data_IF_454859857370
#
_entry.id   IF_454859857370
#
_cell.length_a   1.000
_cell.length_b   1.000
_cell.length_c   1.000
_cell.angle_alpha   90.00
_cell.angle_beta   90.00
_cell.angle_gamma   90.00
#
_symmetry.space_group_name_H-M   'P 1'
#
loop_
_entity.id
_entity.type
_entity.pdbx_description
1 polymer ?
#
# COMPACT_ATOMS: atom_id res chain seq x y z
N UNK A 1 -29.57 -47.15 -27.20
CA UNK A 1 -29.72 -46.92 -26.17
C UNK A 1 -29.88 -45.82 -25.41
N UNK A 2 -31.03 -45.12 -25.03
CA UNK A 2 -31.29 -44.02 -25.04
C UNK A 2 -30.97 -43.44 -23.48
N UNK A 3 -30.13 -42.51 -23.45
CA UNK A 3 -30.05 -41.93 -22.08
C UNK A 3 -31.08 -40.61 -21.59
N UNK A 4 -32.07 -41.01 -21.14
CA UNK A 4 -32.67 -39.53 -20.67
C UNK A 4 -32.15 -38.49 -19.60
N UNK A 5 -32.93 -37.46 -19.94
CA UNK A 5 -32.19 -35.97 -19.02
C UNK A 5 -32.69 -35.58 -17.96
N UNK A 6 -32.03 -35.88 -16.47
CA UNK A 6 -32.40 -36.07 -15.24
C UNK A 6 -31.81 -34.69 -14.73
N UNK A 7 -33.06 -34.17 -14.18
CA UNK A 7 -33.17 -32.85 -13.30
C UNK A 7 -32.23 -31.61 -13.21
N UNK A 8 -33.03 -30.91 -13.62
CA UNK A 8 -32.47 -29.12 -13.53
C UNK A 8 -33.64 -28.61 -12.51
N UNK A 9 -34.87 -29.32 -12.47
CA UNK A 9 -35.82 -28.87 -11.51
C UNK A 9 -35.78 -28.86 -10.41
N UNK A 10 -34.62 -30.22 -9.59
CA UNK A 10 -34.78 -30.49 -8.06
C UNK A 10 -34.09 -29.10 -7.49
N UNK A 11 -32.87 -28.93 -8.21
CA UNK A 11 -32.43 -27.95 -8.07
C UNK A 11 -32.59 -26.51 -7.60
N UNK A 12 -33.48 -25.87 -8.65
CA UNK A 12 -33.62 -24.61 -8.38
C UNK A 12 -34.92 -24.58 -7.46
N UNK A 13 -35.79 -25.80 -7.38
CA UNK A 13 -36.57 -26.17 -6.34
C UNK A 13 -36.40 -25.74 -4.46
N UNK A 14 -34.90 -26.46 -4.09
CA UNK A 14 -34.13 -26.41 -3.48
C UNK A 14 -33.28 -24.81 -3.07
N UNK A 15 -33.19 -24.67 -3.91
CA UNK A 15 -32.95 -22.97 -3.52
C UNK A 15 -33.86 -22.09 -3.23
N UNK A 16 -35.06 -21.87 -3.81
CA UNK A 16 -36.12 -21.30 -3.64
C UNK A 16 -36.65 -21.05 -2.16
N UNK A 17 -36.52 -22.68 -1.50
CA UNK A 17 -37.15 -23.23 -0.04
C UNK A 17 -35.85 -22.56 0.85
N UNK A 18 -34.65 -22.79 0.39
CA UNK A 18 -33.71 -22.26 1.26
C UNK A 18 -34.12 -20.57 1.90
N UNK A 19 -33.85 -19.93 0.17
CA UNK A 19 -34.21 -19.05 0.58
C UNK A 19 -35.75 -18.38 1.16
N UNK A 20 -36.43 -18.85 1.03
CA UNK A 20 -37.76 -18.90 1.99
C UNK A 20 -37.69 -19.19 3.25
N UNK A 21 -36.84 -19.83 3.50
CA UNK A 21 -36.63 -20.06 5.20
C UNK A 21 -35.53 -19.44 5.83
N UNK A 22 -34.88 -18.73 4.57
CA UNK A 22 -33.84 -17.79 5.71
C UNK A 22 -35.15 -16.71 5.69
N UNK A 23 -35.68 -16.33 4.65
CA UNK A 23 -36.61 -15.13 4.76
C UNK A 23 -37.56 -15.12 6.10
N UNK A 24 -38.20 -16.48 6.41
CA UNK A 24 -38.97 -16.84 7.56
C UNK A 24 -38.17 -16.42 8.85
N UNK A 25 -37.04 -16.65 9.04
CA UNK A 25 -36.63 -16.53 9.99
C UNK A 25 -36.17 -15.29 11.04
N UNK A 26 -36.95 -14.69 10.07
CA UNK A 26 -36.90 -13.11 10.41
C UNK A 26 -35.20 -12.68 10.86
N UNK A 27 -34.95 -12.35 9.52
CA UNK A 27 -33.77 -11.37 9.43
C UNK A 27 -34.26 -9.89 9.04
N UNK A 28 -35.51 -9.28 9.83
CA UNK A 28 -35.51 -8.54 10.18
C UNK A 28 -34.32 -7.72 9.98
N UNK A 29 -34.40 -6.60 8.57
CA UNK A 29 -33.19 -5.35 8.90
C UNK A 29 -32.69 -4.45 10.23
N UNK A 30 -32.71 -5.27 10.87
CA UNK A 30 -31.71 -4.65 12.30
C UNK A 30 -30.66 -4.32 11.71
N UNK A 31 -30.69 -3.21 11.05
CA UNK A 31 -29.43 -2.48 10.02
C UNK A 31 -28.73 -1.73 11.85
N UNK A 32 -27.43 -1.54 11.97
CA UNK A 32 -26.43 -0.97 12.53
C UNK A 32 -25.79 -1.61 13.59
N UNK A 33 -24.37 -1.84 14.03
CA UNK A 33 -24.19 -1.83 15.36
C UNK A 33 -23.73 -3.22 15.29
N UNK A 34 -23.50 -4.39 14.49
CA UNK A 34 -23.02 -5.71 14.79
C UNK A 34 -21.62 -5.61 14.84
N UNK A 35 -20.90 -4.25 14.52
CA UNK A 35 -19.46 -4.12 14.47
C UNK A 35 -18.88 -3.34 15.47
N UNK A 36 -19.38 -2.71 16.46
CA UNK A 36 -19.18 -2.14 17.24
C UNK A 36 -18.43 -2.67 18.47
N UNK A 37 -18.84 -3.98 18.64
CA UNK A 37 -18.28 -4.91 19.50
C UNK A 37 -16.92 -5.53 19.59
N UNK A 38 -16.62 -5.22 18.17
CA UNK A 38 -14.92 -5.96 18.08
C UNK A 38 -13.71 -4.65 18.88
N UNK A 39 -13.39 -5.41 19.59
CA UNK A 39 -12.26 -4.07 19.78
C UNK A 39 -11.17 -5.02 20.09
N UNK A 40 -9.84 -4.57 19.30
CA UNK A 40 -8.59 -5.24 19.11
C UNK A 40 -7.86 -4.68 20.51
N UNK A 41 -7.49 -5.92 21.40
CA UNK A 41 -7.12 -5.19 22.67
C UNK A 41 -5.47 -4.95 22.17
N UNK A 42 -5.21 -3.53 22.97
CA UNK A 42 -3.74 -3.28 22.92
C UNK A 42 -3.34 -2.60 24.13
N UNK A 43 -2.10 -2.75 24.50
CA UNK A 43 -1.12 -2.51 25.25
C UNK A 43 -0.36 -1.66 24.86
N UNK A 44 0.51 -0.64 25.29
CA UNK A 44 1.25 0.39 24.95
C UNK A 44 2.21 0.99 25.65
N UNK A 45 3.28 1.10 25.57
CA UNK A 45 4.69 1.43 26.52
C UNK A 45 5.30 1.77 25.53
N UNK A 46 6.69 2.80 26.50
CA UNK A 46 7.61 2.95 25.79
C UNK A 46 8.92 2.72 26.25
N UNK A 47 9.94 2.84 26.11
CA UNK A 47 11.67 2.38 26.42
C UNK A 47 12.38 3.57 26.75
N UNK A 48 13.31 3.26 27.67
CA UNK A 48 13.66 4.90 28.08
C UNK A 48 14.28 5.50 26.72
N UNK A 49 15.06 4.50 25.78
CA UNK A 49 15.52 5.02 24.52
C UNK A 49 14.48 5.43 23.50
N UNK A 50 13.35 5.46 23.70
CA UNK A 50 12.08 6.13 22.82
C UNK A 50 11.58 5.06 21.73
N UNK A 51 11.77 4.01 21.99
CA UNK A 51 10.82 2.57 21.24
C UNK A 51 9.67 2.47 21.83
N UNK A 52 8.87 2.60 20.67
CA UNK A 52 7.16 2.84 21.20
C UNK A 52 6.51 1.57 20.72
N UNK A 53 6.37 0.62 22.09
CA UNK A 53 6.31 -1.04 21.58
C UNK A 53 4.44 -0.97 21.81
N UNK A 54 3.74 -1.90 21.12
CA UNK A 54 2.71 -2.26 21.10
C UNK A 54 1.94 -3.60 21.57
N UNK A 55 1.46 -4.23 22.05
CA UNK A 55 1.10 -5.64 22.24
C UNK A 55 -0.29 -5.79 22.03
N UNK A 56 -0.74 -6.63 21.28
CA UNK A 56 -2.13 -6.93 21.06
C UNK A 56 -2.56 -8.56 21.08
N UNK A 57 -2.55 -9.30 22.27
CA UNK A 57 -2.56 -10.48 22.22
C UNK A 57 -3.85 -10.74 22.24
N UNK A 58 -3.41 -12.12 21.48
CA UNK A 58 -4.54 -13.02 20.94
C UNK A 58 -3.79 -14.65 21.00
N UNK A 59 -4.60 -15.19 21.48
CA UNK A 59 -4.09 -16.52 21.47
C UNK A 59 -5.24 -17.77 21.11
N UNK A 60 -5.80 -17.21 20.10
CA UNK A 60 -6.73 -18.06 18.88
C UNK A 60 -6.11 -18.73 18.00
N UNK A 61 -4.69 -18.70 17.83
CA UNK A 61 -3.72 -19.33 17.29
C UNK A 61 -2.11 -19.59 17.26
N UNK A 62 -1.63 -20.56 17.24
CA UNK A 62 -0.20 -20.56 17.90
C UNK A 62 0.65 -19.92 16.95
N UNK A 63 0.62 -18.42 16.58
CA UNK A 63 1.55 -17.87 15.81
C UNK A 63 1.71 -16.22 16.58
N UNK A 64 2.90 -16.12 16.49
CA UNK A 64 3.05 -14.19 17.01
C UNK A 64 3.42 -13.78 15.47
N UNK A 65 2.79 -12.34 15.22
CA UNK A 65 3.50 -11.43 14.43
C UNK A 65 4.11 -10.44 15.16
N UNK A 66 5.69 -10.23 14.31
CA UNK A 66 6.57 -9.13 15.31
C UNK A 66 6.79 -8.38 14.49
N UNK A 67 6.46 -6.51 13.91
CA UNK A 67 6.34 -5.91 12.69
C UNK A 67 6.94 -4.51 13.58
N UNK A 68 8.16 -4.01 12.67
CA UNK A 68 9.22 -3.06 13.07
C UNK A 68 8.90 -1.83 11.88
N UNK A 69 8.32 -1.11 12.37
CA UNK A 69 8.41 0.13 11.77
C UNK A 69 8.85 1.56 11.56
N UNK A 70 9.80 1.98 10.93
CA UNK A 70 10.67 3.03 10.76
C UNK A 70 9.71 3.77 10.05
N UNK A 71 9.81 5.18 10.75
CA UNK A 71 9.23 6.51 10.22
C UNK A 71 10.17 6.91 9.19
N UNK A 72 10.86 6.46 7.99
CA UNK A 72 11.41 6.55 7.29
C UNK A 72 11.02 6.26 5.86
N UNK A 73 10.84 7.20 4.40
CA UNK A 73 10.83 6.13 3.55
C UNK A 73 11.65 7.34 2.70
N UNK A 74 10.98 7.05 0.80
CA UNK A 74 11.41 8.02 -0.07
C UNK A 74 11.35 9.42 -0.38
N UNK A 75 10.45 9.74 0.78
CA UNK A 75 10.04 11.26 1.44
C UNK A 75 11.36 11.73 2.01
N UNK A 76 11.87 11.14 2.74
CA UNK A 76 12.95 11.60 3.43
C UNK A 76 14.23 11.88 3.00
N UNK A 77 14.03 10.98 1.62
CA UNK A 77 15.67 11.28 0.56
C UNK A 77 15.76 12.83 -0.16
N UNK A 78 17.33 13.18 -0.20
CA UNK A 78 17.80 14.37 -0.95
C UNK A 78 17.54 14.15 -2.53
N UNK A 79 17.31 15.59 -2.99
CA UNK A 79 17.74 15.50 -4.49
C UNK A 79 19.51 14.38 -4.89
N UNK A 80 19.28 13.90 -5.86
CA UNK A 80 20.61 13.05 -6.45
C UNK A 80 21.02 12.09 -5.22
N UNK A 81 20.16 11.75 -4.34
CA UNK A 81 20.08 10.51 -3.28
C UNK A 81 18.82 9.96 -3.15
N UNK A 82 18.53 9.65 -4.10
CA UNK A 82 16.86 8.73 -4.81
C UNK A 82 17.03 7.18 -4.64
N UNK A 83 15.66 6.67 -3.74
CA UNK A 83 16.45 4.81 -3.95
C UNK A 83 16.63 4.98 -2.29
N UNK A 84 16.99 5.87 -1.99
CA UNK A 84 18.10 5.08 -0.63
C UNK A 84 17.37 4.96 -0.02
N UNK A 85 16.39 4.66 0.67
CA UNK A 85 15.26 4.23 1.18
C UNK A 85 15.06 2.80 1.13
N UNK A 86 14.55 2.89 -0.16
CA UNK A 86 14.45 1.04 -0.66
C UNK A 86 15.96 0.40 -0.86
N UNK A 87 17.12 1.22 -1.04
CA UNK A 87 18.17 0.42 -1.12
C UNK A 87 18.30 -0.21 0.41
N UNK A 88 18.02 0.66 1.74
CA UNK A 88 18.14 0.47 3.03
C UNK A 88 17.98 -0.47 3.24
N UNK A 89 16.26 -0.99 2.73
CA UNK A 89 15.69 -2.29 3.11
C UNK A 89 16.28 -3.33 2.58
N UNK A 90 16.89 -3.41 1.33
CA UNK A 90 17.73 -4.26 0.91
C UNK A 90 18.89 -4.44 2.08
N UNK A 91 19.35 -3.36 2.49
CA UNK A 91 20.92 -3.60 3.21
C UNK A 91 20.44 -4.60 4.35
N UNK A 92 19.85 -4.10 5.14
CA UNK A 92 19.47 -4.62 6.15
C UNK A 92 19.03 -6.13 6.47
N UNK A 93 18.87 -6.61 5.10
CA UNK A 93 18.71 -8.22 5.21
C UNK A 93 20.14 -8.79 4.58
N UNK A 94 21.35 -7.77 4.70
CA UNK A 94 22.86 -8.45 4.52
C UNK A 94 23.44 -8.75 6.05
N UNK A 95 23.06 -9.17 6.83
CA UNK A 95 23.38 -9.70 7.62
C UNK A 95 23.95 -8.18 8.84
N UNK A 96 24.03 -8.60 10.41
CA UNK A 96 24.76 -7.14 10.98
C UNK A 96 25.74 -8.25 11.89
N UNK A 97 26.06 -7.86 13.25
CA UNK A 97 27.20 -8.22 13.97
C UNK A 97 26.90 -9.60 14.43
N UNK A 98 26.28 -10.13 14.71
CA UNK A 98 25.87 -11.57 15.35
C UNK A 98 25.12 -12.21 14.20
N UNK A 99 24.53 -11.64 12.78
CA UNK A 99 23.88 -12.54 11.89
C UNK A 99 24.44 -12.37 10.44
N UNK A 100 25.00 -13.60 9.87
CA UNK A 100 25.73 -13.15 8.19
C UNK A 100 24.20 -13.01 7.47
N UNK A 101 25.00 -12.53 6.63
CA UNK A 101 24.31 -12.31 5.45
C UNK A 101 23.26 -13.35 4.99
N UNK A 102 21.98 -12.75 4.40
CA UNK A 102 20.87 -13.95 4.49
C UNK A 102 20.67 -15.41 5.52
N UNK A 103 21.02 -14.93 6.56
CA UNK A 103 20.94 -15.94 7.56
C UNK A 103 19.85 -15.65 8.70
N UNK A 104 19.76 -14.10 8.57
CA UNK A 104 18.36 -13.77 9.00
C UNK A 104 17.31 -14.56 8.22
N UNK A 105 16.81 -14.77 7.23
CA UNK A 105 15.92 -15.87 6.21
C UNK A 105 15.69 -17.12 6.34
N UNK A 106 17.15 -17.94 6.65
CA UNK A 106 17.12 -18.77 7.22
C UNK A 106 16.80 -19.40 8.71
N UNK A 107 16.84 -18.46 9.77
CA UNK A 107 16.70 -18.47 10.68
C UNK A 107 15.29 -18.78 10.76
N UNK A 108 14.75 -17.74 10.54
CA UNK A 108 12.80 -17.34 10.78
C UNK A 108 12.17 -18.36 9.98
N UNK A 109 12.93 -18.99 8.75
CA UNK A 109 12.36 -20.10 7.43
C UNK A 109 12.75 -21.65 8.05
N UNK A 110 13.90 -21.58 9.04
CA UNK A 110 13.75 -23.26 9.97
C UNK A 110 13.42 -22.96 11.06
N UNK A 111 12.54 -22.10 11.65
CA UNK A 111 11.92 -22.15 13.23
C UNK A 111 10.20 -22.03 12.23
N UNK A 112 9.68 -21.92 11.00
CA UNK A 112 8.84 -22.24 10.68
C UNK A 112 8.06 -21.33 10.30
N UNK A 113 8.56 -19.99 10.53
CA UNK A 113 8.04 -18.67 10.13
C UNK A 113 7.98 -18.08 8.46
N UNK A 114 8.02 -16.89 8.35
CA UNK A 114 7.60 -16.13 7.14
C UNK A 114 8.07 -14.55 7.61
N UNK A 115 9.03 -13.93 6.68
CA UNK A 115 9.39 -12.58 6.74
C UNK A 115 9.34 -12.14 5.43
N UNK A 116 9.71 -10.86 5.58
CA UNK A 116 9.57 -9.69 4.54
C UNK A 116 10.33 -8.35 5.12
N UNK A 117 10.16 -7.72 4.62
CA UNK A 117 10.87 -6.30 4.37
C UNK A 117 9.47 -5.44 3.59
N UNK A 118 9.43 -4.16 3.66
CA UNK A 118 8.77 -3.26 2.42
C UNK A 118 9.22 -1.80 3.02
N UNK A 119 9.32 -0.78 1.52
CA UNK A 119 9.36 0.62 1.94
C UNK A 119 8.10 1.12 0.84
N UNK A 120 7.86 2.33 1.75
CA UNK A 120 6.88 3.25 1.09
C UNK A 120 7.54 5.10 1.13
N UNK A 121 6.26 6.04 0.95
CA UNK A 121 6.34 6.81 0.78
C UNK A 121 7.41 7.73 2.34
N UNK A 122 6.02 7.46 2.96
CA UNK A 122 6.42 7.38 4.73
C UNK A 122 7.14 6.84 5.41
N UNK A 123 7.41 5.89 5.15
CA UNK A 123 7.86 4.35 5.76
C UNK A 123 8.72 2.87 5.13
N UNK A 124 9.08 2.66 6.56
CA UNK A 124 9.87 1.46 5.97
C UNK A 124 9.41 0.31 6.70
N UNK A 125 9.40 -0.99 6.76
CA UNK A 125 9.01 -2.35 7.76
C UNK A 125 9.70 -3.54 7.45
N UNK A 126 9.74 -4.01 8.55
CA UNK A 126 10.20 -5.14 8.26
C UNK A 126 9.16 -6.05 9.66
N UNK A 127 8.74 -7.64 9.19
CA UNK A 127 8.14 -8.15 9.75
C UNK A 127 7.97 -9.26 9.27
N UNK A 128 7.79 -10.32 10.63
CA UNK A 128 8.28 -11.97 10.73
C UNK A 128 6.72 -12.11 11.47
N UNK A 129 6.63 -13.50 11.04
CA UNK A 129 5.16 -14.26 11.60
C UNK A 129 5.84 -15.45 12.07
N UNK A 130 6.05 -16.22 13.20
CA UNK A 130 6.55 -17.21 13.78
C UNK A 130 5.12 -17.89 14.66
N UNK A 131 5.66 -19.40 14.93
CA UNK A 131 4.77 -19.80 15.67
C UNK A 131 5.49 -19.14 17.42
N UNK A 132 4.32 -19.13 18.33
CA UNK A 132 4.34 -18.48 19.75
C UNK A 132 5.54 -18.34 20.06
N UNK A 133 6.33 -20.37 20.56
CA UNK A 133 7.24 -20.16 21.08
C UNK A 133 8.77 -19.51 19.96
N UNK A 134 8.75 -19.05 19.33
CA UNK A 134 9.63 -18.63 18.44
C UNK A 134 9.53 -17.06 18.52
N UNK A 135 8.98 -16.41 19.60
CA UNK A 135 8.71 -14.94 19.55
C UNK A 135 10.50 -14.27 20.21
N UNK A 136 11.22 -14.70 20.57
CA UNK A 136 12.34 -14.38 21.37
C UNK A 136 13.25 -14.52 20.25
N UNK A 137 13.32 -15.17 19.39
CA UNK A 137 13.85 -15.21 17.65
C UNK A 137 13.85 -14.10 17.13
N UNK A 138 12.26 -13.76 16.76
CA UNK A 138 12.19 -12.46 16.21
C UNK A 138 12.50 -11.48 16.27
N UNK A 139 12.25 -11.26 17.96
CA UNK A 139 12.76 -9.81 18.73
C UNK A 139 14.53 -10.02 18.74
N UNK A 140 15.22 -10.97 19.00
CA UNK A 140 16.09 -11.02 18.30
C UNK A 140 17.17 -10.45 17.77
N UNK A 141 16.22 -11.01 16.32
CA UNK A 141 16.99 -10.52 14.73
C UNK A 141 16.64 -9.16 15.07
N UNK A 142 15.57 -8.72 15.17
CA UNK A 142 15.16 -7.50 14.84
C UNK A 142 15.74 -6.31 15.72
N UNK A 143 16.23 -6.71 16.97
CA UNK A 143 17.22 -5.71 18.19
C UNK A 143 18.41 -5.80 17.33
N UNK A 144 18.95 -6.88 17.03
CA UNK A 144 20.47 -7.46 16.55
C UNK A 144 20.87 -6.23 15.35
N UNK A 145 19.54 -6.53 14.41
CA UNK A 145 19.60 -5.30 12.72
C UNK A 145 19.28 -3.95 13.60
N UNK A 146 18.55 -3.66 14.14
CA UNK A 146 18.69 -2.13 14.68
C UNK A 146 19.72 -1.91 15.59
N UNK A 147 20.73 -2.54 16.65
CA UNK A 147 21.74 -2.05 17.14
C UNK A 147 23.15 -2.20 16.52
N UNK A 148 22.99 -3.37 15.83
CA UNK A 148 24.38 -3.99 15.50
C UNK A 148 24.88 -4.42 13.69
N UNK A 149 23.86 -3.57 12.97
CA UNK A 149 23.96 -3.64 11.57
C UNK A 149 25.05 -2.60 10.79
N UNK A 150 25.85 -1.99 11.41
CA UNK A 150 26.78 -0.72 10.50
C UNK A 150 27.97 -1.73 11.02
N UNK A 151 28.76 -2.74 11.89
CA UNK A 151 29.79 -3.08 11.44
C UNK A 151 29.72 -4.14 10.68
N UNK A 152 28.81 -4.90 10.63
CA UNK A 152 28.89 -5.65 9.62
C UNK A 152 28.44 -5.56 7.81
N UNK A 153 28.22 -3.76 7.79
CA UNK A 153 28.61 -3.51 5.99
C UNK A 153 29.79 -3.56 5.68
N UNK A 154 29.68 -3.92 4.67
CA UNK A 154 31.04 -3.58 3.31
C UNK A 154 30.73 -3.04 2.56
N UNK A 155 32.03 -2.56 1.86
CA UNK A 155 31.43 -2.19 0.49
C UNK A 155 30.97 -2.99 -0.72
N UNK A 156 31.83 -4.03 -0.30
CA UNK A 156 31.43 -5.65 -1.36
C UNK A 156 29.47 -5.53 -1.36
N UNK A 157 29.22 -5.82 -0.24
CA UNK A 157 27.66 -5.90 0.37
C UNK A 157 26.84 -4.88 -0.13
N UNK A 158 27.25 -3.63 -0.19
CA UNK A 158 26.78 -2.40 -1.07
C UNK A 158 26.78 -2.35 -2.15
N UNK A 159 28.17 -2.84 -3.27
CA UNK A 159 28.08 -3.09 -4.30
C UNK A 159 26.81 -4.02 -4.97
N UNK A 160 26.82 -4.81 -4.25
CA UNK A 160 25.97 -6.03 -4.81
C UNK A 160 24.35 -5.90 -4.49
N UNK A 161 24.21 -5.38 -3.27
CA UNK A 161 22.72 -4.79 -3.08
C UNK A 161 22.48 -3.30 -4.22
N UNK A 162 23.57 -2.69 -4.58
CA UNK A 162 23.46 -1.72 -5.78
C UNK A 162 22.60 -2.05 -6.85
N UNK A 163 23.38 -3.60 -7.55
CA UNK A 163 23.73 -4.24 -8.29
C UNK A 163 22.05 -4.88 -8.42
N UNK A 164 21.33 -5.57 -7.11
CA UNK A 164 20.35 -5.84 -7.00
C UNK A 164 19.10 -5.02 -7.21
N UNK A 165 19.10 -4.17 -6.37
CA UNK A 165 18.13 -3.06 -7.04
C UNK A 165 17.71 -2.53 -8.14
N UNK A 166 19.46 -2.11 -8.59
CA UNK A 166 19.10 -1.71 -9.99
C UNK A 166 18.61 -2.85 -11.21
N UNK A 167 18.80 -4.01 -11.03
CA UNK A 167 18.45 -4.78 -11.76
C UNK A 167 16.68 -5.34 -10.91
N UNK A 168 16.23 -5.23 -10.32
CA UNK A 168 14.96 -5.11 -9.70
C UNK A 168 14.29 -3.91 -10.51
N UNK A 169 14.98 -2.64 -10.72
CA UNK A 169 14.22 -1.72 -10.97
C UNK A 169 13.86 -1.93 -12.60
N UNK A 170 14.99 -2.51 -13.34
CA UNK A 170 14.91 -3.04 -14.77
C UNK A 170 13.67 -3.91 -15.06
N UNK A 171 13.57 -4.86 -13.99
CA UNK A 171 12.39 -6.16 -14.06
C UNK A 171 11.22 -5.66 -13.88
N UNK A 172 11.01 -4.13 -12.65
CA UNK A 172 9.83 -4.15 -12.01
C UNK A 172 9.29 -3.09 -12.81
N UNK A 173 10.13 -1.75 -13.05
CA UNK A 173 9.56 -0.45 -13.87
C UNK A 173 10.09 -0.33 -15.09
N UNK A 174 11.35 -0.49 -15.45
CA UNK A 174 11.98 -0.78 -16.94
C UNK A 174 11.05 -1.25 -17.78
N UNK A 175 11.40 -2.55 -17.75
CA UNK A 175 10.72 -3.64 -18.54
C UNK A 175 9.27 -4.39 -18.28
N UNK A 176 8.76 -3.69 -17.22
CA UNK A 176 7.01 -3.84 -17.12
C UNK A 176 6.08 -2.97 -17.97
N UNK A 177 5.15 -3.47 -18.38
CA UNK A 177 4.04 -2.71 -19.38
C UNK A 177 3.74 -1.65 -18.61
N UNK A 178 3.61 -0.55 -18.55
CA UNK A 178 3.22 0.69 -17.80
C UNK A 178 3.93 0.93 -16.66
N UNK A 179 5.04 0.03 -16.29
CA UNK A 179 5.69 0.27 -14.83
C UNK A 179 6.17 1.62 -14.59
N UNK A 180 6.50 2.89 -15.47
CA UNK A 180 7.21 3.29 -14.93
C UNK A 180 5.68 4.46 -14.66
N UNK A 181 4.62 4.37 -14.31
CA UNK A 181 3.60 5.38 -13.66
C UNK A 181 3.87 5.82 -12.67
N UNK A 182 4.52 4.57 -11.84
CA UNK A 182 4.86 4.98 -10.17
C UNK A 182 5.99 6.14 -10.13
N UNK A 183 6.35 6.65 -11.45
CA UNK A 183 7.40 7.55 -11.12
C UNK A 183 6.96 8.70 -11.96
N UNK A 184 6.18 8.65 -13.09
CA UNK A 184 5.61 9.85 -14.23
C UNK A 184 4.20 10.45 -13.27
N UNK A 185 3.82 9.73 -12.32
CA UNK A 185 2.42 10.30 -11.90
C UNK A 185 2.66 11.37 -10.84
N UNK A 186 2.91 10.51 -10.10
CA UNK A 186 3.97 11.48 -8.87
C UNK A 186 4.49 12.80 -9.45
N UNK A 187 5.43 12.87 -10.40
CA UNK A 187 6.48 13.55 -11.25
C UNK A 187 5.43 14.76 -11.94
N UNK A 188 4.07 14.12 -12.60
CA UNK A 188 2.91 14.99 -12.64
C UNK A 188 2.39 16.31 -11.97
N UNK A 189 1.75 15.15 -10.73
CA UNK A 189 1.07 15.47 -9.33
C UNK A 189 1.74 16.76 -8.56
N UNK A 190 2.94 16.39 -7.87
CA UNK A 190 4.32 17.46 -7.37
C UNK A 190 5.37 18.10 -7.86
N UNK A 191 5.47 18.98 -7.23
CA UNK A 191 6.42 19.79 -7.79
C UNK A 191 7.96 19.84 -7.27
N UNK A 192 8.78 19.33 -8.73
CA UNK A 192 9.91 19.22 -8.50
C UNK A 192 10.73 19.13 -6.86
N UNK A 193 10.56 20.14 -5.95
CA UNK A 193 11.37 20.40 -4.98
C UNK A 193 10.19 19.49 -3.58
N UNK A 194 9.07 18.78 -4.12
CA UNK A 194 8.04 18.22 -3.48
C UNK A 194 8.72 16.85 -2.76
N UNK A 195 8.87 16.35 -1.55
CA UNK A 195 9.12 15.02 -1.69
C UNK A 195 8.37 14.12 -2.12
N UNK A 196 7.64 13.85 -2.28
CA UNK A 196 7.04 12.89 -3.58
C UNK A 196 6.79 12.79 -4.53
N UNK A 197 7.65 14.09 -5.05
CA UNK A 197 8.14 13.70 -6.54
C UNK A 197 8.71 13.07 -7.32
N UNK A 198 9.67 12.45 -6.90
CA UNK A 198 10.78 11.10 -7.03
C UNK A 198 10.23 9.83 -6.68
N UNK A 199 10.67 9.10 -7.70
CA UNK A 199 10.71 7.45 -7.45
C UNK A 199 11.19 6.57 -6.65
N UNK A 200 10.21 6.11 -5.84
CA UNK A 200 10.86 5.42 -4.70
C UNK A 200 11.97 4.40 -4.81
N UNK A 201 12.20 3.60 -6.00
CA UNK A 201 13.18 2.85 -6.65
C UNK A 201 14.42 3.73 -6.69
N UNK A 202 13.91 4.67 -6.96
CA UNK A 202 15.21 5.27 -7.07
C UNK A 202 15.84 5.69 -8.48
N UNK A 203 16.78 6.44 -8.86
CA UNK A 203 17.43 6.73 -10.68
C UNK A 203 18.64 5.75 -10.48
N UNK A 204 18.53 5.13 -11.66
CA UNK A 204 19.56 4.58 -12.13
C UNK A 204 21.07 5.35 -11.29
N UNK A 205 21.52 6.38 -11.73
CA UNK A 205 22.46 7.31 -11.82
C UNK A 205 22.45 7.69 -10.10
N UNK A 206 21.41 7.67 -9.40
CA UNK A 206 21.88 8.29 -8.01
C UNK A 206 22.04 6.68 -7.33
N UNK A 207 21.48 5.58 -7.18
CA UNK A 207 21.83 4.28 -6.85
C UNK A 207 23.62 4.16 -7.54
N UNK A 208 23.74 4.42 -8.76
CA UNK A 208 25.25 4.38 -8.93
C UNK A 208 26.03 5.00 -7.91
N UNK A 209 25.55 6.32 -7.23
CA UNK A 209 26.95 7.04 -6.67
C UNK A 209 26.35 6.98 -4.67
N UNK A 210 25.57 5.79 -4.64
CA UNK A 210 25.13 5.29 -3.29
C UNK A 210 27.14 5.26 -2.71
N UNK A 211 27.48 5.74 -1.90
CA UNK A 211 28.62 5.26 -0.25
C UNK A 211 28.09 4.77 0.28
N UNK A 212 29.06 4.14 0.95
CA UNK A 212 28.93 3.28 2.27
C UNK A 212 28.71 4.52 3.67
N UNK A 213 29.24 5.44 3.42
CA UNK A 213 29.48 6.65 4.17
C UNK A 213 28.02 7.33 4.12
N UNK A 214 27.13 7.19 2.90
CA UNK A 214 25.52 7.73 2.49
C UNK A 214 24.36 6.58 3.46
N UNK A 215 24.98 5.55 3.47
CA UNK A 215 24.61 4.47 4.22
C UNK A 215 24.49 4.54 5.58
N UNK A 216 25.93 4.76 6.17
CA UNK A 216 25.88 5.09 7.47
C UNK A 216 25.07 5.65 7.78
N UNK A 217 25.32 7.53 6.97
CA UNK A 217 24.62 8.34 7.66
C UNK A 217 23.07 8.13 7.48
N UNK A 218 22.19 7.82 6.51
CA UNK A 218 20.72 7.13 6.39
C UNK A 218 20.31 6.18 7.89
N UNK A 219 21.16 5.22 8.21
CA UNK A 219 21.14 4.26 9.07
C UNK A 219 21.03 5.05 10.41
N UNK A 220 22.41 6.05 10.74
CA UNK A 220 22.75 6.97 12.27
C UNK A 220 20.99 7.60 12.07
N UNK A 221 20.51 7.84 10.96
CA UNK A 221 19.37 9.14 11.35
C UNK A 221 18.27 8.44 11.53
N UNK A 222 17.83 7.25 10.77
CA UNK A 222 16.65 7.05 10.93
C UNK A 222 16.25 5.71 11.37
N UNK A 223 16.88 4.90 11.61
CA UNK A 223 16.89 3.91 12.12
C UNK A 223 17.72 3.39 13.48
N UNK A 224 16.58 4.31 14.36
CA UNK A 224 16.85 4.47 15.26
C UNK A 224 15.76 4.10 16.65
N UNK A 225 15.64 3.65 17.75
CA UNK A 225 14.79 3.30 18.42
C UNK A 225 13.48 4.34 18.44
N UNK A 226 13.85 5.49 18.76
CA UNK A 226 12.90 6.88 19.07
C UNK A 226 12.22 7.45 17.65
N UNK A 227 13.03 6.64 16.45
CA UNK A 227 12.50 7.09 15.31
C UNK A 227 11.39 5.49 14.76
N UNK A 228 11.09 4.46 15.91
CA UNK A 228 10.60 3.24 15.21
C UNK A 228 9.35 2.79 16.63
N UNK A 229 8.38 1.95 15.79
CA UNK A 229 7.21 1.48 16.34
C UNK A 229 7.60 0.01 16.47
N UNK A 230 7.31 -0.57 17.14
CA UNK A 230 7.28 -2.36 17.34
C UNK A 230 6.41 -2.85 17.39
N UNK A 231 5.71 -3.27 16.87
CA UNK A 231 3.98 -3.96 16.87
C UNK A 231 4.01 -5.35 17.42
N UNK A 232 3.74 -5.98 18.68
CA UNK A 232 3.69 -7.74 18.72
C UNK A 232 2.10 -8.35 18.31
N UNK A 233 1.75 -8.75 17.46
CA UNK A 233 0.04 -9.38 18.26
C UNK A 233 0.04 -10.72 17.70
N UNK A 234 -0.75 -11.74 18.70
CA UNK A 234 -1.13 -13.05 18.64
C UNK A 234 -0.85 -13.51 19.40
N UNK A 235 -0.37 -14.97 19.62
CA UNK A 235 -0.18 -15.65 21.00
C UNK A 235 0.71 -15.28 21.71
N UNK A 236 1.02 -14.72 22.73
CA UNK A 236 2.10 -14.80 23.78
C UNK A 236 1.54 -14.27 25.32
N UNK A 237 2.18 -14.33 25.91
CA UNK A 237 2.11 -13.96 27.45
C UNK A 237 2.84 -12.43 27.36
N UNK A 238 2.08 -11.25 27.79
CA UNK A 238 2.36 -9.78 27.56
C UNK A 238 3.31 -9.41 28.70
N UNK A 239 3.68 -10.01 29.83
CA UNK A 239 4.66 -9.85 30.71
C UNK A 239 6.20 -10.30 30.21
N UNK A 240 6.28 -11.29 29.94
CA UNK A 240 6.96 -11.93 28.92
C UNK A 240 7.78 -11.55 27.95
N UNK A 241 6.59 -11.24 26.93
CA UNK A 241 6.81 -10.49 25.66
C UNK A 241 7.90 -8.58 25.98
N UNK A 242 6.91 -8.51 27.05
CA UNK A 242 7.68 -6.97 27.37
C UNK A 242 9.05 -7.03 28.14
N UNK A 243 9.23 -7.65 29.04
CA UNK A 243 11.01 -8.28 29.43
C UNK A 243 11.02 -8.44 28.05
N UNK A 244 11.42 -9.76 26.98
CA UNK A 244 12.13 -9.43 26.30
C UNK A 244 12.68 -8.59 25.17
N UNK A 245 11.44 -7.59 25.07
CA UNK A 245 11.83 -6.09 24.26
C UNK A 245 12.56 -5.66 25.02
N UNK A 246 12.32 -5.45 26.70
CA UNK A 246 13.35 -4.44 27.50
C UNK A 246 14.84 -5.34 27.28
N UNK A 247 14.96 -6.48 27.54
CA UNK A 247 16.28 -7.37 27.26
C UNK A 247 17.06 -7.35 25.78
N UNK A 248 16.13 -7.32 25.07
CA UNK A 248 17.33 -6.84 23.91
C UNK A 248 16.80 -5.46 23.16
N UNK A 249 16.44 -4.44 23.14
CA UNK A 249 16.05 -3.46 22.78
C UNK A 249 16.50 -2.68 23.75
N UNK A 250 16.05 -2.59 24.93
CA UNK A 250 16.32 -1.64 25.82
C UNK A 250 18.08 -1.35 25.91
N UNK A 251 18.89 -1.67 25.73
CA UNK A 251 20.46 -1.56 25.65
C UNK A 251 20.76 -0.46 24.53
N UNK A 252 19.50 -0.94 23.21
CA UNK A 252 20.04 0.25 21.58
C UNK A 252 20.19 1.31 21.97
N UNK A 253 21.43 2.63 21.43
CA UNK A 253 21.11 3.52 22.12
C UNK A 253 20.10 4.47 21.30
N UNK A 254 19.52 5.76 22.75
CA UNK A 254 18.57 6.35 21.54
C UNK A 254 19.01 7.27 20.40
N UNK A 255 18.37 7.62 19.06
CA UNK A 255 18.74 8.59 18.56
C UNK A 255 19.50 10.24 18.63
N UNK A 256 18.98 10.53 17.84
CA UNK A 256 19.49 12.20 17.80
C UNK A 256 18.08 12.49 17.82
N UNK A 257 16.76 12.40 17.31
CA UNK A 257 15.63 12.86 16.99
C UNK A 257 15.76 12.52 15.50
N UNK A 258 14.56 11.98 14.54
CA UNK A 258 14.23 12.70 13.28
C UNK A 258 14.18 13.85 13.05
N UNK A 259 15.18 14.28 11.53
CA UNK A 259 14.53 15.28 10.73
C UNK A 259 13.25 15.22 10.72
N UNK A 260 12.32 17.08 10.41
CA UNK A 260 10.91 16.75 9.93
C UNK A 260 11.33 16.96 8.38
N UNK A 261 10.05 16.04 8.51
CA UNK A 261 9.63 16.06 6.52
C UNK A 261 9.04 17.65 6.30
N UNK A 262 9.94 18.74 5.15
CA UNK A 262 9.78 20.02 4.95
C UNK A 262 9.47 19.81 3.37
N UNK A 263 8.79 20.97 3.02
CA UNK A 263 8.33 21.08 1.50
C UNK A 263 7.17 20.24 1.13
N UNK A 264 6.36 20.01 2.06
CA UNK A 264 5.12 18.99 1.88
C UNK A 264 3.76 20.08 1.38
N UNK A 265 4.06 21.48 1.33
CA UNK A 265 2.97 22.08 1.46
C UNK A 265 2.77 22.31 0.03
N UNK A 266 1.26 22.18 -0.48
CA UNK A 266 0.98 22.31 -1.90
C UNK A 266 -0.71 22.83 -2.15
N UNK A 267 -0.93 23.24 -2.84
CA UNK A 267 -2.32 23.28 -3.06
C UNK A 267 -3.49 22.58 -3.18
N UNK A 268 -4.55 22.48 -2.86
CA UNK A 268 -5.54 21.70 -2.34
C UNK A 268 -6.05 21.03 -3.94
N UNK A 269 -5.92 21.60 -4.78
CA UNK A 269 -6.08 21.57 -6.23
C UNK A 269 -4.66 21.57 -7.07
N UNK A 270 -4.78 21.17 -8.19
CA UNK A 270 -3.52 21.09 -9.27
C UNK A 270 -4.03 22.83 -9.92
N UNK A 271 -5.07 23.53 -9.63
CA UNK A 271 -5.11 24.73 -10.38
C UNK A 271 -5.91 24.73 -12.01
N UNK A 272 -5.44 23.64 -12.82
CA UNK A 272 -5.90 23.28 -13.88
C UNK A 272 -5.52 21.76 -14.30
N UNK A 273 -5.98 21.26 -15.69
CA UNK A 273 -5.86 19.59 -15.82
C UNK A 273 -4.28 19.57 -16.35
N UNK A 274 -3.53 18.56 -15.64
CA UNK A 274 -2.60 18.55 -15.68
C UNK A 274 -2.72 17.41 -16.62
N UNK A 275 -1.45 16.86 -17.85
CA UNK A 275 -1.70 15.96 -19.04
C UNK A 275 -0.49 15.69 -19.65
N UNK A 276 -0.07 14.08 -18.92
CA UNK A 276 1.21 13.76 -20.09
C UNK A 276 0.75 11.92 -20.47
N UNK A 277 1.12 12.21 -21.80
CA UNK A 277 1.24 10.52 -22.81
C UNK A 277 2.84 10.67 -22.90
N UNK A 278 2.62 8.40 -22.55
CA UNK A 278 3.55 7.96 -22.53
C UNK A 278 3.53 7.28 -23.86
N UNK A 279 4.39 6.97 -24.63
CA UNK A 279 4.65 6.07 -25.58
C UNK A 279 5.55 4.62 -24.87
N UNK A 280 4.85 3.68 -24.99
CA UNK A 280 5.46 2.62 -24.24
C UNK A 280 5.04 1.37 -25.13
N UNK A 281 5.68 -0.04 -24.74
CA UNK A 281 5.83 -0.92 -25.26
C UNK A 281 5.01 -1.67 -25.16
N UNK A 282 3.87 -1.48 -25.20
CA UNK A 282 2.35 -2.22 -24.40
C UNK A 282 1.80 -2.28 -25.70
N UNK A 283 0.54 -3.50 -25.60
CA UNK A 283 -0.49 -3.67 -26.92
C UNK A 283 -1.82 -2.74 -26.37
N UNK A 284 -2.00 -2.13 -25.14
CA UNK A 284 -3.19 -1.34 -24.72
C UNK A 284 -2.90 -0.49 -24.18
N UNK A 285 -3.81 0.66 -24.52
CA UNK A 285 -4.02 2.22 -23.77
C UNK A 285 -4.06 2.14 -22.48
N UNK A 286 -3.61 3.01 -21.41
CA UNK A 286 -3.79 2.92 -20.08
C UNK A 286 -3.89 4.35 -19.21
N UNK A 287 -4.82 4.52 -18.94
CA UNK A 287 -4.85 5.97 -17.96
C UNK A 287 -4.78 6.16 -16.61
N UNK A 288 -4.13 6.71 -16.27
CA UNK A 288 -3.92 6.90 -14.45
C UNK A 288 -4.81 8.56 -14.61
N UNK A 289 -5.72 8.80 -13.73
CA UNK A 289 -6.25 9.80 -13.34
C UNK A 289 -6.70 10.40 -12.07
N UNK A 290 -5.75 10.93 -11.46
CA UNK A 290 -5.33 11.80 -10.51
C UNK A 290 -6.26 12.44 -9.73
N UNK A 291 -6.41 12.66 -8.74
CA UNK A 291 -7.03 14.24 -7.87
C UNK A 291 -5.97 14.56 -6.73
N UNK A 292 -5.92 15.93 -5.91
CA UNK A 292 -5.15 15.73 -5.35
C UNK A 292 -6.41 15.83 -3.99
N UNK A 293 -6.05 14.67 -2.77
CA UNK A 293 -7.32 14.62 -1.71
C UNK A 293 -6.81 14.67 -0.43
N UNK A 294 -7.63 14.62 0.88
CA UNK A 294 -7.35 15.02 1.57
C UNK A 294 -6.27 14.01 2.56
N UNK A 295 -5.04 14.23 3.49
CA UNK A 295 -4.16 13.35 4.09
C UNK A 295 -5.09 12.23 4.48
N UNK A 296 -4.40 10.96 4.69
CA UNK A 296 -4.80 10.03 5.50
C UNK A 296 -4.99 10.16 6.63
N UNK A 297 -6.07 9.40 7.55
CA UNK A 297 -6.27 9.74 8.62
C UNK A 297 -7.27 11.37 9.01
N UNK A 298 -7.36 11.97 7.92
CA UNK A 298 -8.45 13.40 8.07
C UNK A 298 -9.75 12.90 7.88
N UNK A 299 -10.80 13.58 8.60
CA UNK A 299 -12.03 13.55 8.22
C UNK A 299 -12.29 13.27 6.64
N UNK A 300 -12.23 14.08 5.61
CA UNK A 300 -12.42 13.84 4.36
C UNK A 300 -11.76 12.70 3.75
N UNK A 301 -10.57 12.08 3.81
CA UNK A 301 -9.85 11.02 3.74
C UNK A 301 -11.00 9.86 3.56
N UNK A 302 -11.61 9.71 4.53
CA UNK A 302 -12.82 8.44 4.44
C UNK A 302 -13.72 9.13 3.72
N UNK A 303 -14.35 10.14 3.46
CA UNK A 303 -15.22 10.56 2.24
C UNK A 303 -14.75 10.40 0.71
N UNK A 304 -13.05 10.85 0.78
CA UNK A 304 -12.24 10.59 -0.45
C UNK A 304 -12.55 8.80 -0.84
N UNK A 305 -11.75 8.45 0.26
CA UNK A 305 -11.87 6.59 -0.15
C UNK A 305 -12.96 6.20 0.04
N UNK A 306 -14.43 6.46 0.33
CA UNK A 306 -15.30 5.82 -0.02
C UNK A 306 -16.24 6.50 -1.25
N UNK A 307 -15.54 7.23 -1.66
CA UNK A 307 -15.98 8.17 -3.53
C UNK A 307 -15.04 7.44 -4.16
N UNK A 308 -13.38 7.11 -4.14
CA UNK A 308 -12.86 5.87 -4.86
C UNK A 308 -13.35 4.53 -4.89
N UNK A 309 -14.13 4.13 -3.95
CA UNK A 309 -14.84 2.87 -3.75
C UNK A 309 -15.89 2.71 -4.72
N UNK A 310 -16.94 3.88 -4.95
CA UNK A 310 -17.88 3.72 -5.71
C UNK A 310 -17.74 4.22 -7.18
N UNK A 311 -16.44 4.81 -7.27
CA UNK A 311 -15.59 4.99 -9.09
C UNK A 311 -15.25 3.44 -9.47
N UNK A 312 -14.19 3.05 -8.46
CA UNK A 312 -13.19 2.14 -8.95
C UNK A 312 -13.38 0.32 -8.18
N UNK A 313 -14.08 0.30 -6.94
CA UNK A 313 -13.93 -1.06 -6.14
C UNK A 313 -14.39 -1.91 -6.74
N UNK A 314 -13.88 -2.83 -6.87
CA UNK A 314 -14.65 -4.40 -7.17
C UNK A 314 -15.86 -4.44 -8.93
N UNK A 315 -16.10 -5.11 -9.04
CA UNK A 315 -17.16 -5.15 -10.16
C UNK A 315 -18.52 -4.57 -9.94
N UNK A 316 -19.00 -4.02 -8.94
CA UNK A 316 -19.96 -3.33 -8.68
C UNK A 316 -19.89 -1.86 -8.48
N UNK A 317 -18.48 -1.40 -9.35
CA UNK A 317 -18.23 0.35 -9.13
C UNK A 317 -18.95 0.79 -10.63
N UNK A 318 -18.89 1.87 -10.34
CA UNK A 318 -19.26 2.96 -11.73
C UNK A 318 -18.33 2.79 -12.92
N UNK A 319 -17.45 2.39 -12.75
CA UNK A 319 -16.55 2.77 -14.01
C UNK A 319 -16.31 1.12 -14.59
N UNK A 320 -16.41 0.09 -13.80
CA UNK A 320 -16.22 -0.92 -13.98
C UNK A 320 -17.28 -1.58 -15.12
N UNK A 321 -18.50 -0.94 -14.26
CA UNK A 321 -20.22 -1.55 -14.70
C UNK A 321 -20.16 -1.00 -16.31
N UNK A 322 -19.81 0.27 -16.44
CA UNK A 322 -19.99 1.25 -17.36
C UNK A 322 -19.12 1.01 -18.38
N UNK A 323 -17.86 0.45 -18.16
CA UNK A 323 -16.77 0.82 -19.02
C UNK A 323 -16.32 -0.81 -19.78
N UNK A 324 -16.25 -1.60 -18.57
CA UNK A 324 -16.15 -2.83 -18.60
C UNK A 324 -16.66 -3.69 -19.09
N UNK A 325 -18.47 -3.50 -19.06
CA UNK A 325 -19.52 -4.40 -18.77
C UNK A 325 -20.45 -3.97 -19.57
N UNK A 326 -20.85 -3.08 -19.58
CA UNK A 326 -21.59 -2.34 -20.73
C UNK A 326 -21.34 -1.94 -21.84
N UNK A 327 -20.09 -1.09 -21.61
CA UNK A 327 -19.64 -0.07 -22.90
C UNK A 327 -18.16 -1.60 -24.00
N UNK A 328 -18.04 -1.32 -23.05
CA UNK A 328 -16.90 -3.03 -23.50
C UNK A 328 -16.13 -2.53 -23.96
N UNK A 329 -15.58 -1.08 -23.62
CA UNK A 329 -14.14 -0.33 -24.23
C UNK A 329 -12.91 -0.32 -23.14
N UNK A 330 -13.16 -0.87 -21.68
CA UNK A 330 -12.18 -1.13 -20.70
C UNK A 330 -11.72 -2.70 -20.86
N UNK A 331 -10.97 -2.97 -20.25
CA UNK A 331 -10.61 -4.24 -20.23
C UNK A 331 -10.62 -4.36 -18.23
N UNK A 332 -9.73 -3.29 -17.79
CA UNK A 332 -10.07 -3.27 -16.52
C UNK A 332 -10.56 -1.56 -15.69
N UNK A 333 -10.72 -1.81 -15.01
CA UNK A 333 -11.11 -0.16 -14.15
C UNK A 333 -11.09 -0.01 -12.73
N UNK A 334 -10.16 0.22 -11.58
CA UNK A 334 -10.18 0.16 -10.66
C UNK A 334 -9.70 1.98 -10.00
N UNK A 335 -10.25 1.58 -8.88
CA UNK A 335 -9.67 3.00 -7.90
C UNK A 335 -8.84 2.90 -6.86
N UNK A 336 -8.11 3.75 -6.30
CA UNK A 336 -7.49 3.42 -4.75
C UNK A 336 -6.84 5.09 -4.48
N UNK A 337 -6.28 5.21 -3.68
CA UNK A 337 -5.73 5.84 -2.79
C UNK A 337 -4.35 5.95 -2.42
N UNK A 338 -3.26 6.60 -2.24
CA UNK A 338 -1.87 6.34 -1.82
C UNK A 338 -1.84 5.94 -0.30
N UNK A 339 -3.01 6.47 0.78
CA UNK A 339 -2.71 6.35 1.73
C UNK A 339 -1.32 7.80 2.45
N UNK A 340 -1.42 8.24 1.75
CA UNK A 340 -0.32 9.60 2.10
C UNK A 340 -0.64 9.84 3.61
N UNK A 341 -0.32 10.38 4.86
CA UNK A 341 -0.74 11.11 5.75
C UNK A 341 -0.22 12.73 6.61
N UNK A 342 0.95 13.03 5.05
CA UNK A 342 1.12 14.52 5.07
C UNK A 342 1.16 14.80 3.83
N UNK A 343 1.02 16.34 3.92
CA UNK A 343 1.19 17.21 2.31
C UNK A 343 -0.21 17.52 1.88
N UNK A 344 -0.36 16.22 0.58
CA UNK A 344 -1.90 16.02 -0.37
C UNK A 344 -1.37 14.31 -0.72
N UNK A 345 -2.98 13.97 -0.56
CA UNK A 345 -3.02 12.41 -1.10
C UNK A 345 -3.38 12.32 -2.15
N UNK A 346 -3.17 11.38 -3.14
CA UNK A 346 -3.95 11.27 -4.33
C UNK A 346 -5.21 10.13 -4.47
N UNK A 347 -6.11 10.38 -4.63
CA UNK A 347 -7.06 9.72 -4.99
C UNK A 347 -6.89 9.11 -6.58
N UNK A 348 -6.59 8.07 -7.22
CA UNK A 348 -5.70 7.35 -8.50
C UNK A 348 -7.40 6.22 -9.20
N UNK A 349 -7.79 6.88 -10.47
CA UNK A 349 -8.58 5.90 -11.17
C UNK A 349 -7.24 5.29 -12.18
N UNK A 350 -7.20 3.97 -12.29
CA UNK A 350 -6.74 2.96 -13.04
C UNK A 350 -7.93 2.40 -13.69
N UNK A 351 -7.56 2.77 -15.37
CA UNK A 351 -8.33 2.42 -16.80
C UNK A 351 -7.39 1.35 -17.66
N UNK A 352 -8.00 0.07 -17.94
CA UNK A 352 -6.91 -0.20 -18.77
C UNK A 352 -7.96 -0.14 -20.11
N UNK A 353 -7.91 0.14 -21.32
CA UNK A 353 -8.49 0.09 -22.23
C UNK A 353 -8.72 -1.41 -23.54
N UNK A 354 -9.33 -1.31 -24.04
CA UNK A 354 -9.10 -2.81 -24.83
C UNK A 354 -8.70 -2.85 -26.15
N UNK A 355 -7.91 -3.59 -27.05
CA UNK A 355 -7.39 -3.00 -28.13
C UNK A 355 -7.87 -2.15 -29.38
N UNK A 356 -9.49 -2.41 -29.58
CA UNK A 356 -9.97 -1.80 -30.46
C UNK A 356 -10.67 -0.13 -30.31
N UNK A 357 -9.99 0.36 -28.53
CA UNK A 357 -10.75 1.74 -28.18
C UNK A 357 -9.01 2.63 -28.07
N UNK A 358 -9.37 3.46 -28.51
CA UNK A 358 -8.53 4.50 -28.77
C UNK A 358 -7.92 5.37 -27.43
N UNK A 359 -6.75 5.68 -27.30
CA UNK A 359 -6.56 6.70 -25.56
C UNK A 359 -7.75 8.00 -25.63
N UNK A 360 -8.16 8.74 -26.88
CA UNK A 360 -8.81 9.59 -26.48
C UNK A 360 -9.82 9.17 -26.32
N UNK A 361 -10.62 7.81 -26.58
CA UNK A 361 -12.10 7.64 -26.54
C UNK A 361 -11.67 6.97 -25.01
N UNK A 362 -10.95 6.50 -24.66
CA UNK A 362 -10.87 5.60 -23.34
C UNK A 362 -10.88 7.08 -22.10
N UNK A 363 -9.75 7.95 -22.50
CA UNK A 363 -9.89 9.54 -21.68
C UNK A 363 -11.15 10.20 -21.58
N UNK A 364 -11.92 10.73 -22.62
CA UNK A 364 -13.48 11.00 -22.59
C UNK A 364 -14.14 10.15 -21.83
N UNK A 365 -14.28 8.59 -21.92
CA UNK A 365 -15.21 7.75 -21.77
C UNK A 365 -15.05 7.97 -19.79
N UNK A 366 -14.00 8.26 -19.30
CA UNK A 366 -13.63 8.29 -17.86
C UNK A 366 -13.92 9.62 -17.59
N UNK A 367 -13.78 10.33 -18.10
CA UNK A 367 -13.97 11.90 -17.79
C UNK A 367 -15.16 11.93 -17.52
N UNK A 368 -15.99 11.37 -18.36
CA UNK A 368 -17.82 11.28 -18.33
C UNK A 368 -18.07 10.79 -17.19
N UNK A 369 -17.90 9.50 -16.95
CA UNK A 369 -17.98 9.17 -15.39
C UNK A 369 -17.72 9.41 -14.47
N UNK A 370 -17.14 10.09 -14.26
CA UNK A 370 -16.47 11.41 -13.21
C UNK A 370 -17.29 12.51 -12.99
N UNK A 371 -17.79 12.82 -14.22
CA UNK A 371 -18.46 14.48 -14.41
C UNK A 371 -19.56 14.02 -14.28
N UNK A 372 -20.33 12.73 -14.44
CA UNK A 372 -21.73 12.72 -14.59
C UNK A 372 -22.08 12.29 -12.76
N UNK A 373 -20.88 11.67 -12.48
CA UNK A 373 -20.98 11.79 -10.90
C UNK A 373 -21.08 13.13 -9.85
N UNK A 374 -20.04 14.33 -10.33
CA UNK A 374 -19.94 15.20 -9.58
C UNK A 374 -21.83 16.24 -10.50
N UNK A 375 -21.89 15.99 -11.15
CA UNK A 375 -22.96 16.29 -11.76
C UNK A 375 -24.86 15.61 -11.05
N UNK A 376 -24.76 14.57 -11.02
CA UNK A 376 -25.87 13.74 -10.42
C UNK A 376 -25.87 12.95 -9.06
N UNK A 377 -24.78 13.18 -8.74
CA UNK A 377 -24.24 12.82 -7.33
C UNK A 377 -24.28 11.14 -7.08
N UNK A 378 -24.44 10.68 -6.27
CA UNK A 378 -23.90 9.46 -5.53
C UNK A 378 -25.50 8.57 -5.15
N UNK A 379 -25.82 7.24 -5.14
CA UNK A 379 -27.01 6.78 -4.65
C UNK A 379 -26.19 6.58 -3.30
N UNK A 380 -27.64 6.60 -2.06
CA UNK A 380 -27.71 5.55 -0.85
C UNK A 380 -27.27 4.64 -0.74
N UNK A 381 -27.74 3.57 -2.19
CA UNK A 381 -26.89 2.46 -2.20
C UNK A 381 -25.56 1.96 -2.52
N UNK A 382 -25.24 2.98 -3.30
CA UNK A 382 -24.04 3.08 -3.89
C UNK A 382 -22.92 3.70 -2.52
N UNK A 383 -23.35 4.42 -1.57
CA UNK A 383 -22.50 4.58 -0.43
C UNK A 383 -22.47 3.59 0.44
N UNK A 384 -23.89 3.06 0.75
CA UNK A 384 -23.60 1.96 1.31
C UNK A 384 -23.30 0.70 1.24
N UNK A 385 -23.07 0.42 -0.10
CA UNK A 385 -22.54 -0.62 -0.86
C UNK A 385 -20.72 -0.43 -0.58
N UNK A 386 -20.30 0.98 -1.20
CA UNK A 386 -18.91 1.18 -0.67
C UNK A 386 -18.59 0.84 0.85
N UNK A 387 -19.22 0.95 2.17
CA UNK A 387 -19.02 1.34 3.40
C UNK A 387 -18.81 -0.36 3.34
N UNK A 388 -19.92 -0.85 3.06
CA UNK A 388 -19.76 -2.70 3.84
C UNK A 388 -18.72 -3.43 3.22
N UNK A 389 -18.51 -2.72 1.60
CA UNK A 389 -17.21 -3.47 1.01
C UNK A 389 -15.70 -3.22 1.95
N UNK A 390 -15.46 -1.97 2.04
CA UNK A 390 -14.55 -1.56 2.64
C UNK A 390 -14.50 -2.17 4.68
N UNK A 391 -15.60 -1.98 4.96
CA UNK A 391 -15.94 -2.31 6.78
C UNK A 391 -15.38 -4.18 6.08
N UNK A 392 -15.96 -4.91 5.44
CA UNK A 392 -15.52 -6.20 5.01
C UNK A 392 -13.92 -6.46 5.14
N UNK A 393 -13.32 -5.55 4.35
CA UNK A 393 -12.18 -6.11 4.11
C UNK A 393 -11.60 -5.46 5.01
N UNK A 394 -11.69 -4.91 5.92
CA UNK A 394 -10.98 -4.04 7.29
C UNK A 394 -10.89 -5.21 8.53
N UNK A 395 -11.59 -6.10 8.68
CA UNK A 395 -12.32 -7.26 9.52
C UNK A 395 -12.11 -8.02 9.25
N UNK A 396 -11.67 -8.18 7.77
CA UNK A 396 -11.33 -9.90 7.35
C UNK A 396 -9.80 -9.86 7.32
N UNK A 397 -8.93 -8.61 7.53
CA UNK A 397 -7.36 -7.90 7.53
C UNK A 397 -7.32 -8.21 8.84
N UNK A 398 -7.97 -7.47 9.76
CA UNK A 398 -7.71 -7.73 11.29
C UNK A 398 -7.91 -9.46 11.70
N UNK A 399 -8.63 -10.04 10.98
CA UNK A 399 -7.99 -11.54 11.42
C UNK A 399 -6.94 -12.18 11.60
N UNK A 400 -5.55 -11.36 10.80
CA UNK A 400 -4.74 -12.08 10.66
C UNK A 400 -3.67 -11.28 11.43
N UNK A 401 -2.78 -11.82 12.72
CA UNK A 401 -2.18 -11.78 13.34
C UNK A 401 -0.92 -10.39 12.29
N UNK A 402 -0.68 -10.67 11.40
CA UNK A 402 0.19 -10.13 10.56
C UNK A 402 -0.53 -8.38 10.30
N UNK A 403 -1.30 -8.44 9.48
CA UNK A 403 -2.19 -7.62 9.50
C UNK A 403 -2.73 -6.41 10.60
N UNK A 404 -2.91 -6.97 11.57
CA UNK A 404 -3.14 -6.60 13.11
C UNK A 404 -1.35 -5.34 13.63
N UNK A 405 -0.64 -6.63 13.82
CA UNK A 405 0.82 -5.69 13.70
C UNK A 405 1.39 -4.94 12.79
N UNK A 406 0.73 -4.72 11.84
CA UNK A 406 1.16 -3.96 10.33
C UNK A 406 0.33 -2.39 10.75
N UNK A 407 -1.19 -2.62 10.86
CA UNK A 407 -2.18 -2.14 11.50
C UNK A 407 -1.67 -0.95 12.16
N UNK A 408 -1.73 -1.18 13.36
CA UNK A 408 -1.23 -0.96 14.87
C UNK A 408 0.11 0.26 14.52
N UNK A 409 1.05 -0.70 14.19
CA UNK A 409 2.26 0.30 13.43
C UNK A 409 2.10 1.10 13.19
N UNK A 410 1.07 1.24 11.36
CA UNK A 410 0.81 2.20 10.87
C UNK A 410 0.24 3.26 11.70
N UNK A 411 -0.90 3.19 12.37
CA UNK A 411 -1.89 4.64 12.78
C UNK A 411 -0.49 4.67 14.15
N UNK A 412 0.26 4.16 14.83
CA UNK A 412 0.86 4.51 15.73
C UNK A 412 1.84 5.43 14.99
N UNK A 413 3.00 5.09 13.65
CA UNK A 413 3.76 5.88 13.63
C UNK A 413 3.68 7.18 12.41
N UNK A 414 2.26 6.79 11.66
CA UNK A 414 2.01 7.76 10.88
C UNK A 414 0.38 8.96 11.97
N UNK A 415 -0.39 8.67 12.53
CA UNK A 415 -1.16 9.29 13.34
C UNK A 415 -0.51 9.83 14.66
N UNK A 416 0.21 8.59 15.44
CA UNK A 416 0.37 9.25 16.33
C UNK A 416 -0.40 8.18 18.09
N UNK A 417 -1.41 7.39 17.16
CA UNK A 417 -2.79 6.66 18.03
C UNK A 417 -3.03 5.33 17.34
N UNK A 418 -2.03 4.32 18.21
CA UNK A 418 -2.51 2.99 17.66
C UNK A 418 -4.06 2.55 17.75
N UNK A 419 -4.31 2.67 18.99
CA UNK A 419 -5.82 2.62 18.93
C UNK A 419 -6.87 2.92 18.13
N UNK A 420 -6.66 3.83 16.86
CA UNK A 420 -7.29 4.31 15.95
C UNK A 420 -7.48 3.19 15.06
N UNK A 421 -6.91 1.87 15.28
CA UNK A 421 -7.37 0.63 14.39
C UNK A 421 -8.99 0.61 14.99
N UNK A 422 -9.32 0.49 16.33
CA UNK A 422 -10.48 0.15 16.65
C UNK A 422 -11.57 0.83 15.93
N UNK A 423 -11.62 2.38 15.54
CA UNK A 423 -12.55 3.34 15.10
C UNK A 423 -12.38 3.19 13.66
N UNK A 424 -11.83 2.49 12.72
CA UNK A 424 -11.75 2.40 11.29
C UNK A 424 -13.24 2.25 11.12
N UNK A 425 -13.72 1.14 11.40
CA UNK A 425 -15.02 0.65 10.78
C UNK A 425 -15.95 2.04 11.17
N UNK A 426 -15.96 2.65 12.06
CA UNK A 426 -17.19 3.29 12.29
C UNK A 426 -16.83 5.21 11.34
N UNK A 427 -15.76 5.33 11.13
CA UNK A 427 -15.13 6.18 10.71
C UNK A 427 -15.88 6.07 9.02
N UNK A 428 -15.48 5.02 8.54
CA UNK A 428 -16.11 4.53 7.22
C UNK A 428 -17.70 4.39 7.13
N UNK A 429 -18.01 3.86 8.50
CA UNK A 429 -19.86 4.00 8.43
C UNK A 429 -20.14 5.39 8.85
N UNK A 430 -19.29 6.68 9.03
CA UNK A 430 -20.32 7.88 9.22
C UNK A 430 -20.46 8.34 8.02
N UNK A 431 -19.50 8.09 6.70
CA UNK A 431 -19.76 8.69 5.64
C UNK A 431 -21.32 8.80 4.79
N UNK A 432 -21.58 9.86 4.29
CA UNK A 432 -22.68 10.34 3.74
C UNK A 432 -22.89 10.82 2.24
N UNK A 433 -23.94 10.07 1.73
CA UNK A 433 -24.39 10.44 0.53
C UNK A 433 -23.80 12.08 0.33
N UNK A 434 -24.35 12.67 1.28
CA UNK A 434 -24.16 14.50 1.32
C UNK A 434 -23.10 15.08 0.89
N UNK A 435 -21.94 14.08 1.82
CA UNK A 435 -20.41 14.13 1.94
C UNK A 435 -19.53 13.91 1.15
N UNK A 436 -19.89 12.80 0.35
CA UNK A 436 -19.43 12.28 -1.18
C UNK A 436 -19.92 12.99 -2.09
N UNK A 437 -21.06 13.57 -2.37
CA UNK A 437 -21.63 14.20 -3.00
C UNK A 437 -20.75 16.22 -3.23
N UNK A 438 -20.49 16.49 -1.59
CA UNK A 438 -20.11 17.32 -1.69
C UNK A 438 -18.58 17.50 -2.16
N UNK A 439 -17.94 16.25 -1.74
CA UNK A 439 -16.29 16.10 -1.77
C UNK A 439 -16.41 16.00 -3.57
N UNK A 440 -17.29 14.97 -4.42
CA UNK A 440 -16.95 15.13 -5.82
C UNK A 440 -16.83 16.48 -6.37
N UNK A 441 -18.39 17.12 -5.91
CA UNK A 441 -18.27 18.51 -6.83
C UNK A 441 -16.90 19.73 -6.07
N UNK A 442 -16.12 19.40 -5.04
CA UNK A 442 -15.16 19.64 -4.64
C UNK A 442 -13.85 19.71 -5.26
N UNK A 443 -13.69 18.21 -5.18
CA UNK A 443 -12.25 17.44 -5.51
C UNK A 443 -12.26 16.92 -6.72
N UNK A 444 -13.37 16.63 -7.78
CA UNK A 444 -13.10 15.79 -8.87
C UNK A 444 -13.15 16.69 -10.05
N UNK A 445 -13.12 18.20 -10.17
CA UNK A 445 -13.70 19.41 -11.23
C UNK A 445 -11.95 19.28 -11.73
N UNK A 446 -12.30 20.09 -13.13
CA UNK A 446 -11.40 20.12 -13.99
C UNK A 446 -9.71 20.30 -13.36
N UNK A 447 -10.20 21.35 -12.43
CA UNK A 447 -8.87 21.85 -11.97
C UNK A 447 -8.02 21.50 -11.09
N UNK A 448 -8.82 20.07 -10.90
CA UNK A 448 -8.14 19.13 -9.91
C UNK A 448 -7.81 17.94 -10.44
N UNK A 449 -7.07 17.56 -11.73
CA UNK A 449 -7.08 16.71 -12.68
C UNK A 449 -5.93 16.08 -13.11
N UNK A 450 -4.98 15.27 -12.94
CA UNK A 450 -3.91 14.81 -13.21
C UNK A 450 -3.89 13.68 -14.24
N UNK A 451 -3.60 13.62 -15.38
CA UNK A 451 -4.11 12.51 -16.11
C UNK A 451 -2.37 12.16 -17.19
N UNK A 452 -2.38 11.04 -16.62
CA UNK A 452 -1.43 9.90 -17.42
C UNK A 452 -1.89 8.79 -18.03
N UNK A 453 -1.38 8.85 -19.65
CA UNK A 453 -2.06 7.83 -20.43
C UNK A 453 -0.57 7.45 -21.30
N UNK A 454 -0.65 6.16 -21.19
CA UNK A 454 -0.43 5.42 -21.80
C UNK A 454 -0.54 5.01 -23.06
N UNK A 455 0.33 5.20 -23.80
CA UNK A 455 -0.70 4.46 -25.29
C UNK A 455 0.73 3.50 -26.15
N UNK A 456 0.21 2.33 -27.14
CA UNK A 456 1.17 1.77 -27.76
C UNK A 456 2.14 2.35 -28.41
N UNK A 457 3.27 1.85 -28.43
CA UNK A 457 4.39 2.69 -29.49
C UNK A 457 4.41 1.96 -30.72
N UNK A 458 3.54 3.22 -32.12
CA UNK A 458 3.64 2.71 -33.36
C UNK A 458 5.54 1.76 -33.72
N UNK A 459 5.48 0.96 -33.66
CA UNK A 459 6.52 0.45 -34.72
C UNK A 459 6.79 0.80 -36.02
N UNK A 460 7.69 1.43 -36.70
CA UNK A 460 7.55 1.09 -37.91
C UNK A 460 7.78 -0.56 -38.43
N UNK A 461 7.27 -0.71 -40.23
CA UNK A 461 7.43 -1.92 -40.02
C UNK A 461 9.32 -2.45 -40.97
N UNK A 462 9.40 -2.85 -40.02
CA UNK A 462 11.04 -3.18 -40.30
C UNK A 462 11.78 -3.14 -38.91
N UNK A 463 11.48 -2.51 -37.92
CA UNK A 463 12.06 -2.81 -36.67
C UNK A 463 12.02 -4.04 -35.60
N UNK A 464 10.58 -4.47 -36.28
CA UNK A 464 10.12 -5.90 -35.36
C UNK A 464 11.17 -6.90 -35.93
N UNK A 465 11.96 -6.90 -37.12
CA UNK A 465 12.68 -7.76 -37.86
C UNK A 465 13.96 -7.66 -38.17
N UNK A 466 14.28 -6.42 -37.46
CA UNK A 466 15.76 -5.85 -37.06
C UNK A 466 16.09 -6.61 -35.49
N UNK A 467 14.94 -6.25 -34.98
CA UNK A 467 15.49 -7.29 -32.88
C UNK A 467 15.22 -8.60 -33.29
N UNK A 468 14.51 -9.29 -33.90
CA UNK A 468 14.21 -10.81 -33.73
C UNK A 468 15.80 -11.27 -34.36
N UNK A 469 16.66 -10.06 -35.39
CA UNK A 469 18.14 -10.56 -36.29
C UNK A 469 18.67 -10.50 -34.80
N UNK A 470 19.02 -9.33 -34.43
CA UNK A 470 19.76 -9.55 -33.38
C UNK A 470 19.83 -10.16 -31.75
N UNK A 471 18.59 -10.65 -31.65
CA UNK A 471 18.08 -11.63 -30.53
C UNK A 471 18.58 -12.74 -30.82
N UNK A 472 18.60 -13.17 -32.28
CA UNK A 472 19.19 -14.38 -32.73
C UNK A 472 20.65 -14.79 -33.07
N UNK A 473 21.35 -13.03 -32.92
CA UNK A 473 22.48 -12.99 -33.36
C UNK A 473 23.55 -13.28 -31.89
N UNK A 474 22.68 -13.10 -30.69
CA UNK A 474 23.35 -12.89 -29.37
C UNK A 474 23.14 -14.26 -28.85
#
# INVERSE_FOLDING_TARGET
>A
MRGTPANTATTVITLRRTIEAIARLGYSARSTNQFTDMQIPIETFCLDNGLLVTLSQDNTAPIVAVNLWYHVGSANEKAGRTGFAHLFEHMLFQGSEHVEANEHFELVQRAGGTLNGSTWLERTNYFETVPSNQLELALWLEADRMGALLPAMTQKKLDTQRDVVKNERRWSVDNQPYGTWWEKLPALAFPESHPFHHSLIGSMEDLSKASLEDVEQFFRTFYTPDNAVLSIAGDFDAAAARRLVEDHFGGIPRGKGKPALVGLEVAERFGETLRAVVEDDVSLPRMYLAFRSPVFGSEDYYVASITGAILGMRQGSRLYRSLVREKQIAADASAFTFDLAKGSDLLILDVTGRPETSAEQLESEVEREVDELVEKGVTGEEVQRAIALIQTDIITALQSASERADRISMFATLLGDPALINTQADKYGAVTRESVNAFARDRLGADNRAKLIYVPRIREEGEAEAEIVEAMAS
#
